data_IF_237669130840
#
_entry.id   IF_237669130840
#
_cell.length_a   1.000
_cell.length_b   1.000
_cell.length_c   1.000
_cell.angle_alpha   90.00
_cell.angle_beta   90.00
_cell.angle_gamma   90.00
#
_symmetry.space_group_name_H-M   'P 1'
#
loop_
_entity.id
_entity.type
_entity.pdbx_description
1 polymer ?
#
# COMPACT_ATOMS: atom_id res chain seq x y z
N UNK A 1 -6.27 -6.04 0.93
CA UNK A 1 -5.30 -7.09 0.00
C UNK A 1 -5.14 -8.08 1.07
N UNK A 2 -4.64 -9.27 0.30
CA UNK A 2 -4.30 -10.47 0.85
C UNK A 2 -2.80 -10.24 1.53
N UNK A 3 -2.42 -11.53 2.28
CA UNK A 3 -0.93 -11.24 3.13
C UNK A 3 -0.16 -11.34 2.03
N UNK A 4 -0.34 -12.35 0.86
CA UNK A 4 0.29 -13.04 -0.07
C UNK A 4 0.71 -11.58 -1.15
N UNK A 5 -0.32 -11.00 -1.73
CA UNK A 5 -0.05 -9.52 -2.20
C UNK A 5 0.49 -8.66 -1.81
N UNK A 6 0.54 -8.43 -0.37
CA UNK A 6 1.01 -7.67 0.60
C UNK A 6 2.62 -8.09 0.56
N UNK A 7 3.24 -9.51 0.83
CA UNK A 7 4.43 -9.54 1.03
C UNK A 7 5.45 -9.41 -0.62
N UNK A 8 4.47 -8.96 -1.67
CA UNK A 8 4.78 -8.83 -2.76
C UNK A 8 5.07 -7.19 -2.92
N UNK A 9 4.27 -6.66 -2.08
CA UNK A 9 4.61 -4.98 -2.34
C UNK A 9 6.32 -4.56 -2.02
N UNK A 10 6.52 -3.30 -2.71
CA UNK A 10 7.78 -2.68 -3.05
C UNK A 10 7.65 -1.30 -2.81
N UNK A 11 8.79 -0.72 -1.96
CA UNK A 11 9.06 0.62 -2.04
C UNK A 11 9.03 1.23 -2.85
N UNK A 12 8.19 1.92 -2.60
CA UNK A 12 7.37 3.49 -3.78
C UNK A 12 5.89 2.26 -4.64
N UNK A 13 5.95 1.54 -4.15
CA UNK A 13 4.38 1.22 -4.59
C UNK A 13 2.99 1.88 -4.29
N UNK A 14 2.05 2.06 -4.81
CA UNK A 14 1.12 3.10 -4.79
C UNK A 14 -0.10 2.05 -4.09
N UNK A 15 -0.51 2.72 -2.89
CA UNK A 15 -1.71 2.03 -2.06
C UNK A 15 -2.98 2.94 -1.80
N UNK A 16 -3.93 2.74 -1.58
CA UNK A 16 -5.26 3.01 -1.51
C UNK A 16 -5.74 2.59 -0.02
N UNK A 17 -6.38 3.24 0.73
CA UNK A 17 -7.27 3.51 2.07
C UNK A 17 -8.64 2.92 1.58
N UNK A 18 -9.28 1.41 1.53
CA UNK A 18 -10.55 1.30 1.35
C UNK A 18 -10.99 1.80 -0.30
N UNK A 19 -10.08 1.82 -1.12
CA UNK A 19 -9.76 1.83 -1.91
C UNK A 19 -10.20 3.48 -2.74
N UNK A 20 -9.66 4.36 -1.91
CA UNK A 20 -10.11 5.85 -2.01
C UNK A 20 -8.52 6.65 -2.61
N UNK A 21 -8.91 7.22 -4.01
CA UNK A 21 -7.44 7.85 -4.28
C UNK A 21 -6.90 9.02 -3.41
N UNK A 22 -8.17 9.45 -2.96
CA UNK A 22 -7.53 10.60 -2.10
C UNK A 22 -6.62 10.25 -0.69
N UNK A 23 -7.03 8.77 -0.22
CA UNK A 23 -6.36 8.51 1.11
C UNK A 23 -5.52 7.67 0.32
N UNK A 24 -4.37 7.87 -0.23
CA UNK A 24 -3.56 7.38 -0.99
C UNK A 24 -2.06 7.28 -0.39
N UNK A 25 -1.37 6.54 -0.43
CA UNK A 25 0.11 6.74 0.31
C UNK A 25 0.74 5.52 -0.44
N UNK A 26 2.37 5.84 -0.14
CA UNK A 26 3.35 4.94 -0.63
C UNK A 26 4.54 4.02 -0.07
N UNK A 27 4.43 2.80 -0.08
CA UNK A 27 5.17 2.21 0.41
C UNK A 27 6.41 2.95 0.56
N UNK A 28 7.01 3.14 1.75
CA UNK A 28 8.85 3.74 2.04
C UNK A 28 9.92 2.09 2.69
N UNK A 29 9.20 1.78 2.96
CA UNK A 29 9.64 -0.09 3.81
C UNK A 29 8.74 -1.05 3.84
N UNK A 30 9.73 -2.09 3.96
CA UNK A 30 9.40 -3.19 4.14
C UNK A 30 10.21 -4.14 4.68
N UNK A 31 9.42 -4.86 5.66
CA UNK A 31 9.98 -6.11 6.26
C UNK A 31 9.65 -7.26 5.88
N UNK A 32 9.96 -8.64 6.87
CA UNK A 32 9.28 -9.69 6.69
C UNK A 32 7.85 -10.15 7.18
N UNK A 33 7.50 -8.78 7.96
CA UNK A 33 6.14 -9.19 8.55
C UNK A 33 5.26 -7.72 8.60
N UNK A 34 5.85 -7.09 8.16
CA UNK A 34 4.61 -5.17 7.93
C UNK A 34 5.59 -4.59 6.46
N UNK A 35 5.00 -3.09 6.22
CA UNK A 35 5.41 -2.50 5.73
C UNK A 35 4.84 -1.07 6.12
N UNK A 36 5.87 -0.15 6.05
CA UNK A 36 5.83 1.34 6.38
C UNK A 36 5.23 2.14 5.31
N UNK A 37 4.16 2.57 5.63
CA UNK A 37 3.36 3.39 4.42
C UNK A 37 3.27 4.98 4.97
N UNK A 38 3.96 5.81 4.09
CA UNK A 38 3.34 7.28 4.00
C UNK A 38 2.36 7.38 3.17
N UNK A 39 1.57 7.99 3.75
CA UNK A 39 0.59 8.56 3.21
C UNK A 39 0.42 10.22 3.22
N UNK A 40 -0.16 10.51 2.06
CA UNK A 40 -0.16 11.95 1.56
C UNK A 40 -0.86 12.48 2.18
N UNK A 41 -1.54 12.45 3.17
CA UNK A 41 -1.70 13.60 4.48
C UNK A 41 -1.10 13.71 5.31
N UNK A 42 0.62 13.38 5.14
CA UNK A 42 1.56 13.74 5.98
C UNK A 42 1.74 12.36 7.17
N UNK A 43 0.70 11.55 7.34
CA UNK A 43 0.53 10.40 8.32
C UNK A 43 1.96 9.04 7.61
N UNK A 44 2.40 8.37 8.81
CA UNK A 44 3.30 7.44 8.48
C UNK A 44 2.27 6.10 9.27
N UNK A 45 2.17 5.13 9.02
CA UNK A 45 1.52 3.80 9.38
C UNK A 45 2.58 2.67 9.03
N UNK A 46 2.69 1.30 9.96
CA UNK A 46 3.35 0.29 9.79
C UNK A 46 2.53 -0.52 9.90
N UNK A 47 2.08 -1.25 8.92
CA UNK A 47 1.12 -2.44 8.75
C UNK A 47 2.02 -3.48 8.76
N UNK A 48 1.21 -4.76 9.43
CA UNK A 48 1.36 -5.82 9.50
C UNK A 48 0.59 -6.43 8.08
N UNK A 49 1.41 -7.78 7.95
CA UNK A 49 0.73 -8.29 6.15
C UNK A 49 -0.44 -8.70 6.92
N UNK A 50 -0.73 -9.54 8.29
CA UNK A 50 -2.16 -10.11 8.52
C UNK A 50 -3.29 -8.75 8.78
N UNK A 51 -3.19 -7.58 8.66
CA UNK A 51 -3.52 -6.01 8.95
C UNK A 51 -4.06 -5.67 7.42
N UNK A 52 -3.64 -6.18 6.60
CA UNK A 52 -3.41 -5.69 5.51
C UNK A 52 -5.24 -5.04 4.27
N UNK A 53 -6.20 -5.76 5.75
CA UNK A 53 -7.67 -5.75 4.27
C UNK A 53 -8.42 -4.53 4.60
N UNK A 54 -7.99 -3.64 4.80
CA UNK A 54 -8.36 -2.43 4.32
C UNK A 54 -7.54 -1.33 3.75
N UNK A 55 -6.05 -2.20 2.91
CA UNK A 55 -5.45 -1.42 2.23
C UNK A 55 -5.80 -1.95 0.98
N UNK A 56 -5.11 -1.08 -0.20
CA UNK A 56 -5.38 -1.70 -1.48
C UNK A 56 -4.39 -1.24 -2.24
N UNK A 57 -4.04 -2.09 -3.57
CA UNK A 57 -3.23 -1.62 -4.55
C UNK A 57 -3.71 -0.67 -5.14
N UNK A 58 -2.89 0.67 -5.51
CA UNK A 58 -3.64 1.31 -6.41
C UNK A 58 -3.32 0.79 -7.79
N UNK A 59 -4.69 0.66 -8.70
CA UNK A 59 -4.82 0.09 -9.94
C UNK A 59 -3.25 0.60 -10.79
N UNK A 60 -2.25 -0.60 -11.45
CA UNK A 60 -1.55 -0.41 -11.82
C UNK A 60 -2.28 0.49 -13.38
N UNK A 61 -1.93 1.96 -13.70
CA UNK A 61 -2.53 2.73 -15.43
C UNK A 61 -1.82 1.50 -15.81
N UNK A 62 -2.87 1.37 -16.60
CA UNK A 62 -2.84 0.46 -17.99
C UNK A 62 -2.35 1.77 -18.44
N UNK A 63 -1.73 1.90 -19.28
CA UNK A 63 -1.34 2.69 -20.47
C UNK A 63 -2.32 3.67 -21.31
N UNK A 64 -3.04 4.11 -21.66
CA UNK A 64 -3.97 4.64 -22.57
C UNK A 64 -2.90 4.15 -24.03
N UNK A 65 -3.73 3.34 -24.49
CA UNK A 65 -3.27 3.05 -26.27
C UNK A 65 -2.68 4.52 -26.36
#
# INVERSE_FOLDING_TARGET
MTVSESKGLKKGSRVYWRGDANDSGRITETSWDAVTIAWDNGQVATVHHGDMREIERAPARRGAR
#
